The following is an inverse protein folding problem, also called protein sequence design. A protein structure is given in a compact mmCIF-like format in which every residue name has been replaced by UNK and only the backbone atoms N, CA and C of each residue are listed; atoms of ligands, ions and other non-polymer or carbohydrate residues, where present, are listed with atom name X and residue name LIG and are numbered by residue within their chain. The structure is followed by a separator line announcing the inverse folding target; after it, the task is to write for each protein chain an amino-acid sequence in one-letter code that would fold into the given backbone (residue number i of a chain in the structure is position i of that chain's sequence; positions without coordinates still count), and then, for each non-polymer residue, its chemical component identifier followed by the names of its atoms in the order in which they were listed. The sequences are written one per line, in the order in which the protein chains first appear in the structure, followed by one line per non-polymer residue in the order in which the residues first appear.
data_IF_922219303994
#
_entry.id   IF_922219303994
#
_cell.length_a   1.000
_cell.length_b   1.000
_cell.length_c   1.000
_cell.angle_alpha   90.00
_cell.angle_beta   90.00
_cell.angle_gamma   90.00
#
_symmetry.space_group_name_H-M   'P 1'
#
loop_
_entity.id
_entity.type
_entity.pdbx_description
1 polymer ?
#
# COMPACT_ATOMS: atom_id res chain seq x y z
N UNK A 1 51.92 -56.71 -34.91
CA UNK A 1 51.60 -55.88 -35.18
C UNK A 1 50.15 -55.81 -36.06
N UNK A 2 48.81 -55.90 -35.38
CA UNK A 2 47.88 -56.07 -35.83
C UNK A 2 47.20 -55.21 -34.81
N UNK A 3 46.11 -54.00 -35.52
CA UNK A 3 45.39 -53.18 -34.68
C UNK A 3 43.86 -53.36 -34.83
N UNK A 4 43.04 -53.74 -34.05
CA UNK A 4 41.20 -54.31 -34.33
C UNK A 4 40.98 -52.55 -34.28
N UNK A 5 40.44 -52.97 -35.20
CA UNK A 5 39.25 -51.56 -35.32
C UNK A 5 37.83 -52.18 -34.78
N UNK A 6 37.69 -50.94 -33.83
CA UNK A 6 36.50 -50.92 -32.91
C UNK A 6 35.29 -50.94 -34.03
N UNK A 7 34.20 -51.30 -33.83
CA UNK A 7 32.79 -50.73 -34.53
C UNK A 7 32.31 -49.57 -33.18
N UNK A 8 31.85 -48.46 -34.01
CA UNK A 8 31.11 -47.35 -34.15
C UNK A 8 29.59 -47.28 -33.72
N UNK A 9 29.52 -47.07 -32.75
CA UNK A 9 27.88 -47.60 -32.32
C UNK A 9 26.99 -46.03 -32.47
N UNK A 10 25.90 -46.00 -33.36
CA UNK A 10 24.95 -45.19 -33.78
C UNK A 10 24.90 -44.04 -32.60
N UNK A 11 24.19 -42.80 -32.70
CA UNK A 11 24.34 -41.69 -31.63
C UNK A 11 22.61 -41.35 -31.40
N UNK A 12 22.19 -41.23 -30.57
CA UNK A 12 21.01 -41.41 -29.83
C UNK A 12 19.62 -40.17 -30.33
N UNK A 13 20.50 -39.45 -31.69
CA UNK A 13 19.81 -38.42 -32.36
C UNK A 13 19.18 -39.11 -33.87
N UNK A 14 19.58 -39.69 -34.47
CA UNK A 14 18.75 -40.65 -35.36
C UNK A 14 17.79 -41.43 -35.34
N UNK A 15 17.15 -41.34 -33.99
CA UNK A 15 15.86 -42.22 -33.77
C UNK A 15 14.36 -41.14 -33.60
N UNK A 16 15.03 -39.80 -33.16
CA UNK A 16 13.85 -39.02 -32.95
C UNK A 16 13.18 -38.31 -34.33
N UNK A 17 13.09 -39.07 -35.38
CA UNK A 17 12.48 -38.03 -36.49
C UNK A 17 11.79 -38.87 -37.25
N UNK A 18 11.45 -40.49 -36.88
CA UNK A 18 10.69 -41.26 -37.72
C UNK A 18 9.63 -41.25 -37.30
N UNK A 19 8.42 -40.42 -38.45
CA UNK A 19 7.06 -40.26 -37.56
C UNK A 19 5.88 -41.27 -37.44
N UNK A 20 4.68 -40.29 -37.06
CA UNK A 20 3.92 -41.31 -37.37
C UNK A 20 2.76 -39.94 -37.67
N UNK A 21 2.56 -39.99 -38.71
CA UNK A 21 0.75 -39.06 -39.29
C UNK A 21 -0.23 -39.60 -38.97
N UNK A 22 -0.92 -39.73 -38.16
CA UNK A 22 -1.93 -40.17 -37.73
C UNK A 22 -3.09 -38.84 -37.72
N UNK A 23 -3.60 -39.03 -38.98
CA UNK A 23 -4.98 -38.81 -39.30
C UNK A 23 -6.36 -39.27 -38.28
N UNK A 24 -6.65 -38.37 -37.04
CA UNK A 24 -7.55 -39.10 -36.33
C UNK A 24 -8.84 -38.34 -36.18
N UNK A 25 -10.01 -38.53 -37.35
CA UNK A 25 -11.03 -38.18 -37.62
C UNK A 25 -11.63 -37.33 -36.66
N UNK A 26 -12.03 -36.40 -36.14
CA UNK A 26 -12.82 -35.28 -35.88
C UNK A 26 -14.34 -35.82 -36.16
N UNK A 27 -15.05 -36.60 -35.80
CA UNK A 27 -16.52 -37.32 -35.66
C UNK A 27 -17.26 -36.18 -34.86
N UNK A 28 -18.19 -34.97 -35.50
CA UNK A 28 -19.05 -34.59 -34.91
C UNK A 28 -20.18 -35.42 -34.22
N UNK A 29 -20.32 -35.38 -32.87
CA UNK A 29 -21.77 -35.84 -32.08
C UNK A 29 -21.84 -35.15 -31.36
N UNK A 30 -23.15 -34.30 -31.04
CA UNK A 30 -23.49 -33.26 -30.46
C UNK A 30 -24.60 -34.42 -29.75
N UNK A 31 -24.09 -34.25 -28.10
CA UNK A 31 -25.32 -35.28 -26.61
C UNK A 31 -25.48 -34.01 -25.74
N UNK A 32 -26.34 -33.38 -25.67
CA UNK A 32 -26.96 -32.47 -24.56
C UNK A 32 -27.35 -33.06 -23.24
N UNK A 33 -26.12 -33.29 -22.10
CA UNK A 33 -26.65 -33.36 -20.97
C UNK A 33 -26.99 -32.34 -19.90
N UNK A 34 -28.80 -32.41 -20.21
CA UNK A 34 -29.49 -31.65 -19.36
C UNK A 34 -29.33 -32.42 -17.79
N UNK A 35 -28.59 -31.48 -17.05
CA UNK A 35 -28.64 -31.73 -15.64
C UNK A 35 -30.09 -31.89 -14.72
N UNK A 36 -30.97 -33.16 -14.70
CA UNK A 36 -31.61 -33.19 -13.57
C UNK A 36 -31.24 -33.45 -12.50
N UNK A 37 -31.58 -32.38 -11.53
CA UNK A 37 -31.45 -32.78 -10.23
C UNK A 37 -32.76 -32.59 -9.52
N UNK A 38 -33.38 -33.42 -8.91
CA UNK A 38 -34.87 -32.99 -8.35
C UNK A 38 -34.61 -32.13 -7.21
N UNK A 39 -35.51 -31.35 -6.99
CA UNK A 39 -36.54 -30.59 -5.46
C UNK A 39 -35.63 -31.25 -4.20
N UNK A 40 -35.23 -30.18 -3.50
CA UNK A 40 -35.61 -30.13 -1.97
C UNK A 40 -36.71 -28.87 -1.41
N UNK A 41 -37.88 -28.97 -1.36
CA UNK A 41 -38.66 -27.65 -1.17
C UNK A 41 -38.21 -28.06 0.61
N UNK A 42 -37.93 -26.72 1.58
CA UNK A 42 -37.67 -26.53 2.87
C UNK A 42 -38.78 -25.28 3.18
N UNK A 43 -39.76 -25.25 3.56
CA UNK A 43 -40.90 -23.89 3.89
C UNK A 43 -40.45 -22.87 4.94
N UNK A 44 -39.75 -22.31 5.21
CA UNK A 44 -39.27 -21.06 6.20
C UNK A 44 -40.21 -19.99 5.84
N UNK A 45 -41.73 -19.45 6.33
CA UNK A 45 -42.00 -18.54 6.82
C UNK A 45 -40.59 -17.03 6.88
N UNK A 46 -41.22 -16.33 6.22
CA UNK A 46 -41.13 -15.13 6.55
C UNK A 46 -42.32 -14.09 6.15
N UNK A 47 -42.77 -13.55 7.62
CA UNK A 47 -44.08 -12.14 8.19
C UNK A 47 -43.12 -10.97 7.31
N UNK A 48 -44.43 -10.96 6.31
CA UNK A 48 -44.22 -9.04 5.67
C UNK A 48 -45.16 -8.38 6.40
N UNK A 49 -43.82 -7.10 7.03
CA UNK A 49 -44.63 -6.17 7.62
C UNK A 49 -44.26 -5.01 6.85
N UNK A 50 -45.21 -4.53 5.58
CA UNK A 50 -45.22 -3.20 4.64
C UNK A 50 -44.73 -1.79 5.77
N UNK A 51 -44.12 -1.08 5.23
CA UNK A 51 -44.24 0.16 5.70
C UNK A 51 -43.46 1.09 4.37
N UNK A 52 -44.08 1.87 4.17
CA UNK A 52 -43.84 2.91 2.83
C UNK A 52 -43.01 4.00 3.21
N UNK A 53 -42.29 4.49 2.47
CA UNK A 53 -42.34 6.13 2.48
C UNK A 53 -41.07 6.03 1.01
N UNK A 54 -41.43 6.54 0.05
CA UNK A 54 -41.60 7.94 -0.78
C UNK A 54 -39.67 7.98 -1.17
N UNK A 55 -40.28 8.29 -2.03
CA UNK A 55 -38.86 8.51 -3.38
C UNK A 55 -38.31 10.33 -3.05
N UNK A 56 -37.32 10.38 -2.88
CA UNK A 56 -36.32 11.53 -3.31
C UNK A 56 -35.26 11.99 -3.89
N UNK A 57 -34.92 12.09 -5.19
CA UNK A 57 -33.97 11.89 -5.99
C UNK A 57 -33.00 13.20 -5.60
N UNK A 58 -31.94 13.49 -6.31
CA UNK A 58 -30.65 13.85 -5.86
C UNK A 58 -30.48 15.66 -5.26
N UNK A 59 -29.25 16.52 -4.56
CA UNK A 59 -29.28 17.38 -4.64
C UNK A 59 -28.32 17.43 -5.38
N UNK A 60 -28.71 18.94 -6.35
CA UNK A 60 -27.04 19.27 -7.16
C UNK A 60 -25.85 20.41 -6.05
N UNK A 61 -24.50 19.82 -6.56
CA UNK A 61 -23.71 20.82 -5.92
C UNK A 61 -23.44 22.00 -6.78
N UNK A 62 -23.87 23.04 -6.02
CA UNK A 62 -23.16 24.14 -6.26
C UNK A 62 -21.51 24.54 -5.71
N UNK A 63 -20.98 25.24 -6.73
CA UNK A 63 -19.81 26.16 -6.28
C UNK A 63 -20.54 27.69 -5.84
N UNK A 64 -20.13 27.89 -5.00
CA UNK A 64 -19.39 29.42 -4.96
C UNK A 64 -18.12 29.71 -4.07
N UNK A 65 -17.32 30.59 -4.94
CA UNK A 65 -16.19 31.46 -4.58
C UNK A 65 -17.03 32.66 -4.97
N UNK A 66 -15.96 33.46 -3.75
CA UNK A 66 -16.01 34.93 -2.88
C UNK A 66 -17.24 35.59 -3.31
N UNK A 67 -17.35 36.40 -2.20
CA UNK A 67 -16.48 36.98 -1.76
C UNK A 67 -17.43 38.65 -0.71
N UNK A 68 -16.48 39.12 0.44
CA UNK A 68 -16.91 40.23 0.81
C UNK A 68 -17.47 40.11 2.73
N UNK A 69 -17.26 40.70 3.08
CA UNK A 69 -17.03 41.17 4.41
C UNK A 69 -18.36 42.19 4.78
N UNK A 70 -18.54 41.53 6.17
CA UNK A 70 -18.80 42.66 7.51
C UNK A 70 -18.71 42.60 8.93
N UNK A 71 -18.19 42.95 10.01
CA UNK A 71 -18.64 43.85 10.91
C UNK A 71 -18.44 42.23 12.60
N UNK A 72 -18.54 42.41 13.99
CA UNK A 72 -17.86 43.12 14.30
C UNK A 72 -16.65 42.78 15.34
N UNK A 73 -15.34 43.37 15.61
CA UNK A 73 -14.50 43.30 16.90
C UNK A 73 -15.33 43.46 17.92
N UNK A 74 -15.57 42.58 19.06
CA UNK A 74 -15.63 42.64 20.47
C UNK A 74 -14.80 43.68 21.27
N UNK A 75 -14.74 44.49 22.31
CA UNK A 75 -12.88 44.74 22.42
C UNK A 75 -12.86 43.92 24.04
N UNK A 76 -11.09 44.02 24.35
CA UNK A 76 -10.46 44.21 25.52
C UNK A 76 -9.72 45.17 25.26
N UNK A 77 -9.83 46.34 26.37
CA UNK A 77 -9.13 47.22 26.37
C UNK A 77 -7.80 47.30 27.36
N UNK A 78 -6.81 47.78 26.61
CA UNK A 78 -5.42 48.17 27.36
C UNK A 78 -5.15 49.56 27.81
N UNK A 79 -4.92 49.83 29.05
CA UNK A 79 -4.65 51.25 28.69
C UNK A 79 -3.31 51.82 28.82
N UNK A 80 -3.41 52.73 27.94
CA UNK A 80 -1.62 53.52 27.11
C UNK A 80 -1.77 54.59 28.35
N UNK A 81 -0.69 55.07 29.36
CA UNK A 81 -0.23 56.25 30.03
C UNK A 81 0.75 56.60 29.26
N UNK A 82 0.40 57.95 28.78
CA UNK A 82 1.07 58.92 27.78
C UNK A 82 2.25 59.84 29.08
N UNK A 83 3.39 59.83 28.49
CA UNK A 83 4.31 61.16 28.74
C UNK A 83 5.03 61.63 27.59
N UNK A 84 5.41 62.99 27.73
CA UNK A 84 5.63 63.55 26.35
C UNK A 84 7.03 63.94 26.52
N UNK A 85 7.55 64.19 25.17
CA UNK A 85 8.89 65.90 25.75
C UNK A 85 10.31 64.92 24.88
N UNK A 86 11.18 65.52 24.20
CA UNK A 86 11.18 66.34 23.50
C UNK A 86 11.90 66.31 22.36
N UNK A 87 12.33 66.66 21.00
CA UNK A 87 13.07 67.04 20.06
C UNK A 87 14.67 67.60 20.45
N UNK A 88 15.45 66.51 19.20
CA UNK A 88 16.37 67.63 18.69
C UNK A 88 16.61 66.54 17.58
N UNK A 89 17.33 67.24 16.88
CA UNK A 89 18.05 67.13 14.87
C UNK A 89 18.94 66.54 15.20
N UNK A 90 19.64 65.79 13.86
CA UNK A 90 21.29 65.48 13.33
C UNK A 90 21.15 64.92 12.80
N UNK A 91 21.44 64.97 11.01
CA UNK A 91 21.05 64.05 9.96
C UNK A 91 22.73 63.48 10.70
N UNK A 92 22.81 61.74 10.09
CA UNK A 92 23.80 61.32 9.83
C UNK A 92 22.94 59.67 9.39
N UNK A 93 22.39 60.00 7.58
CA UNK A 93 21.95 58.77 7.21
C UNK A 93 23.16 57.73 6.75
N UNK A 94 23.58 57.05 7.53
CA UNK A 94 24.29 55.25 7.35
C UNK A 94 23.46 54.32 8.13
N UNK A 95 23.06 53.51 7.56
CA UNK A 95 22.19 52.18 8.15
C UNK A 95 23.97 51.06 8.40
N UNK A 96 24.62 51.77 9.36
CA UNK A 96 25.48 50.61 10.02
C UNK A 96 25.06 49.54 10.74
N UNK A 97 24.98 48.65 10.13
CA UNK A 97 24.37 46.89 10.24
C UNK A 97 25.27 46.87 11.85
N UNK A 98 25.32 47.52 13.05
CA UNK A 98 25.70 46.81 14.04
C UNK A 98 25.14 45.56 14.69
N UNK A 99 24.76 44.62 14.05
CA UNK A 99 24.54 43.26 14.44
C UNK A 99 25.49 43.17 15.28
N UNK A 100 25.40 43.23 16.29
CA UNK A 100 26.17 42.77 17.37
C UNK A 100 25.54 40.99 17.28
N UNK A 101 26.78 40.13 16.68
CA UNK A 101 26.19 38.74 17.05
C UNK A 101 26.05 38.85 18.44
N UNK A 102 24.91 38.38 19.21
CA UNK A 102 24.32 37.39 19.93
C UNK A 102 24.93 36.32 20.10
N UNK A 103 25.88 36.16 21.30
CA UNK A 103 26.38 34.32 20.95
C UNK A 103 25.29 34.40 21.87
N UNK A 104 24.56 32.93 20.90
CA UNK A 104 23.86 32.59 21.61
C UNK A 104 23.46 31.32 22.87
N UNK A 105 25.04 31.38 23.30
CA UNK A 105 25.02 30.68 24.91
C UNK A 105 24.89 31.35 25.81
N UNK A 106 24.98 32.58 25.93
CA UNK A 106 24.82 33.42 27.33
C UNK A 106 23.30 33.70 27.89
N UNK A 107 22.47 32.99 27.93
CA UNK A 107 21.11 33.17 29.27
C UNK A 107 19.82 32.32 28.76
N UNK A 108 19.89 31.04 28.37
CA UNK A 108 18.87 30.67 28.93
C UNK A 108 18.87 29.41 29.07
N UNK A 109 18.61 28.96 30.49
CA UNK A 109 18.46 27.11 30.62
C UNK A 109 16.84 27.32 30.72
N UNK A 110 16.61 27.49 29.50
CA UNK A 110 15.73 26.28 29.23
C UNK A 110 15.55 25.41 28.02
N UNK A 111 15.49 24.32 28.60
CA UNK A 111 15.38 22.89 28.07
C UNK A 111 14.97 22.79 26.63
N UNK A 112 15.48 22.64 25.74
CA UNK A 112 14.74 22.54 24.34
C UNK A 112 13.56 21.52 24.51
N UNK A 113 12.39 22.08 24.55
CA UNK A 113 11.47 20.52 24.22
C UNK A 113 11.98 20.18 22.93
N UNK A 114 12.13 18.93 22.84
CA UNK A 114 12.64 17.92 21.55
C UNK A 114 10.95 17.92 21.41
N UNK A 115 10.57 18.40 20.18
CA UNK A 115 9.37 17.77 19.12
C UNK A 115 9.24 16.22 18.87
N UNK A 116 8.13 15.91 19.62
CA UNK A 116 7.67 14.74 19.87
C UNK A 116 8.18 14.11 18.06
N UNK A 117 8.68 12.86 18.22
CA UNK A 117 9.00 11.60 16.70
C UNK A 117 7.46 12.18 16.21
N UNK A 118 7.25 12.30 14.54
CA UNK A 118 6.50 12.12 13.70
C UNK A 118 5.62 10.92 13.86
N UNK A 119 4.41 10.26 13.64
CA UNK A 119 3.76 9.43 13.21
C UNK A 119 4.77 8.39 12.01
N UNK A 120 4.77 7.33 11.87
CA UNK A 120 4.66 6.53 10.64
C UNK A 120 3.51 6.91 10.13
N UNK A 121 3.99 7.52 8.43
CA UNK A 121 2.87 7.75 7.79
C UNK A 121 3.23 7.03 6.10
N UNK A 122 2.27 6.02 5.13
CA UNK A 122 1.95 6.07 4.48
C UNK A 122 2.05 6.58 2.75
N UNK A 123 2.71 6.27 1.82
CA UNK A 123 1.97 7.93 1.34
C UNK A 123 0.70 6.62 0.36
N UNK A 124 -0.18 7.48 0.07
CA UNK A 124 -1.58 7.45 -0.71
C UNK A 124 -2.03 6.43 0.55
N UNK A 125 -1.99 6.32 1.95
CA UNK A 125 -2.52 5.64 3.00
C UNK A 125 -3.93 6.52 3.57
N UNK A 126 -4.92 5.42 4.23
CA UNK A 126 -5.44 6.09 4.68
C UNK A 126 -5.21 6.18 6.30
N UNK A 127 -5.82 6.62 7.27
CA UNK A 127 -5.34 6.43 8.69
C UNK A 127 -6.61 5.42 9.00
N UNK A 128 -5.85 4.17 9.75
CA UNK A 128 -7.39 3.11 10.64
C UNK A 128 -8.47 4.45 11.37
N UNK A 129 -9.10 4.53 11.13
CA UNK A 129 -9.88 5.00 12.01
C UNK A 129 -11.11 4.50 12.43
N UNK A 130 -11.65 4.41 13.96
CA UNK A 130 -12.26 3.10 14.55
C UNK A 130 -13.70 3.43 13.44
N UNK A 131 -14.08 2.20 13.93
CA UNK A 131 -15.54 2.44 12.97
C UNK A 131 -15.79 2.51 11.63
N UNK A 132 -14.57 2.65 10.92
CA UNK A 132 -14.71 2.80 9.67
C UNK A 132 -13.63 1.05 9.26
N UNK A 133 -14.92 0.42 8.22
CA UNK A 133 -14.07 -1.25 8.15
C UNK A 133 -12.96 -1.32 6.59
N UNK A 134 -13.21 -0.08 6.09
CA UNK A 134 -12.77 -0.11 4.84
C UNK A 134 -11.67 1.53 4.72
N UNK A 135 -10.49 0.87 4.02
CA UNK A 135 -9.42 2.22 3.99
C UNK A 135 -8.25 1.72 3.23
N UNK A 136 -7.75 3.04 2.53
CA UNK A 136 -6.68 2.60 1.51
C UNK A 136 -5.89 2.37 2.06
N UNK A 137 -4.82 1.54 1.41
CA UNK A 137 -3.69 1.13 1.99
C UNK A 137 -2.38 2.03 1.43
N UNK A 138 -3.15 2.39 -0.02
CA UNK A 138 -2.11 2.90 -0.67
C UNK A 138 -2.44 3.65 -2.33
N UNK A 139 -2.25 4.53 -2.78
CA UNK A 139 -2.97 5.00 -3.72
C UNK A 139 -1.55 5.93 -4.92
N UNK A 140 -1.58 5.79 -6.00
CA UNK A 140 -0.29 5.92 -6.95
C UNK A 140 -1.23 5.88 -8.33
N UNK A 141 0.01 6.66 -9.10
CA UNK A 141 -0.52 6.56 -10.42
C UNK A 141 -1.06 5.24 -11.26
N UNK A 142 -0.50 4.16 -10.83
CA UNK A 142 -0.40 3.11 -11.77
C UNK A 142 -2.11 1.92 -10.99
N UNK A 143 -2.58 2.69 -10.00
CA UNK A 143 -3.93 2.27 -8.99
C UNK A 143 -4.30 2.23 -7.69
N UNK A 144 -4.68 1.48 -6.92
CA UNK A 144 -5.36 1.66 -5.67
C UNK A 144 -5.29 0.39 -5.03
N UNK A 145 -5.09 0.74 -3.73
CA UNK A 145 -4.96 -0.97 -2.74
C UNK A 145 -6.43 -0.68 -1.65
N UNK A 146 -7.60 -0.88 -1.72
CA UNK A 146 -8.01 -0.78 -0.64
C UNK A 146 -8.15 -2.38 0.55
N UNK A 147 -8.35 -1.80 1.65
CA UNK A 147 -8.29 -3.03 2.17
C UNK A 147 -10.10 -3.04 3.24
N UNK A 148 -10.86 -3.93 3.40
CA UNK A 148 -11.72 -4.01 4.34
C UNK A 148 -11.68 -5.09 5.00
N UNK A 149 -11.79 -4.72 6.54
CA UNK A 149 -11.27 -5.75 7.48
C UNK A 149 -12.81 -5.98 8.22
N UNK A 150 -13.23 -7.53 8.28
CA UNK A 150 -14.08 -8.11 9.10
C UNK A 150 -14.06 -8.71 9.82
N UNK A 151 -14.89 -9.45 10.63
CA UNK A 151 -14.16 -10.21 11.77
C UNK A 151 -13.56 -11.06 12.02
N UNK A 152 -13.44 -11.80 10.96
CA UNK A 152 -12.32 -13.15 10.75
C UNK A 152 -12.00 -12.79 9.16
N UNK A 153 -11.89 -11.88 8.73
CA UNK A 153 -10.68 -11.97 6.94
C UNK A 153 -10.84 -10.51 6.52
N UNK A 154 -9.32 -10.31 6.00
CA UNK A 154 -9.47 -9.19 5.07
C UNK A 154 -9.76 -9.42 4.03
N UNK A 155 -10.70 -8.71 3.22
CA UNK A 155 -10.50 -8.48 2.18
C UNK A 155 -9.99 -6.93 1.00
N UNK A 156 -9.09 -7.57 0.60
CA UNK A 156 -8.41 -6.76 0.37
C UNK A 156 -8.36 -6.76 -1.85
N UNK A 157 -8.74 -5.20 -2.09
CA UNK A 157 -9.30 -5.34 -3.36
C UNK A 157 -8.19 -3.99 -4.03
N UNK A 158 -7.66 -4.87 -5.10
CA UNK A 158 -6.61 -3.96 -6.10
C UNK A 158 -6.92 -3.48 -7.28
N UNK A 159 -7.13 -2.30 -7.20
CA UNK A 159 -7.33 -1.62 -8.82
C UNK A 159 -6.26 -0.99 -9.19
N UNK A 160 -6.14 -1.51 -10.70
CA UNK A 160 -5.49 -0.94 -11.55
C UNK A 160 -5.51 -0.09 -12.66
N UNK A 161 -5.06 0.97 -12.75
CA UNK A 161 -5.85 2.17 -13.61
C UNK A 161 -5.41 2.07 -14.97
N UNK A 162 -4.38 1.39 -15.66
CA UNK A 162 -4.18 0.63 -16.82
C UNK A 162 -4.50 -0.98 -16.98
N UNK A 163 -5.50 -1.46 -17.46
CA UNK A 163 -5.47 -2.79 -18.09
C UNK A 163 -4.41 -3.06 -18.54
N UNK A 164 -3.39 -2.42 -19.45
CA UNK A 164 -2.23 -3.39 -19.85
C UNK A 164 -1.06 -3.88 -18.66
N UNK A 165 -1.17 -2.84 -17.57
CA UNK A 165 -0.34 -3.32 -16.43
C UNK A 165 -0.93 -4.97 -16.06
N UNK A 166 -2.47 -5.12 -15.90
CA UNK A 166 -2.79 -6.23 -15.31
C UNK A 166 -4.05 -5.96 -15.42
N UNK A 167 -5.20 -7.21 -15.20
CA UNK A 167 -6.48 -6.87 -14.39
C UNK A 167 -6.69 -6.84 -12.98
N UNK A 168 -7.33 -5.53 -12.77
CA UNK A 168 -7.93 -5.75 -10.78
C UNK A 168 -8.45 -6.48 -10.53
N UNK A 169 -7.64 -6.93 -9.29
CA UNK A 169 -8.49 -8.04 -9.00
C UNK A 169 -8.90 -8.00 -7.14
N UNK A 170 -9.31 -8.82 -6.70
CA UNK A 170 -9.27 -8.88 -5.33
C UNK A 170 -9.29 -9.96 -4.63
N UNK A 171 -9.25 -10.57 -3.24
CA UNK A 171 -8.78 -11.71 -2.40
C UNK A 171 -9.07 -11.43 -1.00
N UNK A 172 -9.74 -12.23 -0.49
CA UNK A 172 -9.92 -12.22 0.99
C UNK A 172 -8.60 -13.38 1.24
N UNK A 173 -7.88 -13.01 2.66
CA UNK A 173 -7.24 -13.65 3.34
C UNK A 173 -7.45 -13.38 5.19
N UNK A 174 -6.70 -13.92 5.76
CA UNK A 174 -6.88 -14.08 7.52
C UNK A 174 -6.19 -13.13 7.89
N UNK A 175 -4.83 -13.06 6.79
CA UNK A 175 -4.35 -11.90 7.51
C UNK A 175 -4.86 -10.60 7.31
N UNK A 176 -4.11 -9.75 8.63
CA UNK A 176 -4.97 -8.15 8.63
C UNK A 176 -3.89 -7.42 8.07
N UNK A 177 -4.10 -7.37 6.57
CA UNK A 177 -2.92 -6.60 5.96
C UNK A 177 -2.91 -5.05 6.39
N UNK A 178 -2.06 -3.82 7.07
CA UNK A 178 -2.08 -3.17 7.33
C UNK A 178 -1.11 -2.29 5.90
N UNK A 179 -0.21 -2.72 5.68
CA UNK A 179 0.76 -2.11 4.51
C UNK A 179 0.11 -2.29 3.24
N UNK A 180 0.19 -1.60 1.94
CA UNK A 180 0.51 -2.00 1.02
C UNK A 180 1.29 -1.14 -0.01
N UNK A 181 1.54 -1.88 -1.64
CA UNK A 181 2.57 -0.59 -1.99
C UNK A 181 2.22 -1.75 -3.43
N UNK A 182 2.57 -0.79 -4.33
CA UNK A 182 1.92 -0.87 -5.96
C UNK A 182 2.99 -0.52 -6.72
N UNK A 183 3.45 -1.05 -7.45
CA UNK A 183 4.16 -0.82 -8.48
C UNK A 183 3.74 -0.93 -10.12
N UNK A 184 4.01 -0.90 -11.52
CA UNK A 184 3.69 -2.06 -12.72
C UNK A 184 4.03 -3.15 -13.18
N UNK A 185 4.59 -3.84 -12.02
CA UNK A 185 5.15 -5.19 -12.36
C UNK A 185 5.07 -5.86 -10.93
N UNK A 186 4.47 -5.29 -9.82
CA UNK A 186 3.87 -6.18 -8.56
C UNK A 186 3.63 -5.12 -8.05
N UNK A 187 2.95 -5.49 -6.78
CA UNK A 187 1.62 -5.72 -5.42
C UNK A 187 2.42 -5.89 -4.40
N UNK A 188 2.96 -5.31 -3.52
CA UNK A 188 3.01 -6.14 -2.25
C UNK A 188 2.17 -5.68 -0.86
N UNK A 189 2.18 -6.32 0.05
CA UNK A 189 1.50 -6.17 1.11
C UNK A 189 2.19 -6.61 2.69
N UNK A 190 2.07 -6.15 3.36
CA UNK A 190 2.67 -6.47 4.82
C UNK A 190 1.09 -6.41 5.59
N UNK A 191 1.65 -7.76 7.01
CA UNK A 191 0.45 -7.74 7.86
C UNK A 191 1.52 -7.78 9.16
N UNK A 192 1.23 -7.19 10.13
CA UNK A 192 2.09 -7.03 11.20
C UNK A 192 2.36 -8.27 11.87
N UNK A 193 2.93 -8.51 13.33
CA UNK A 193 3.20 -9.13 14.03
C UNK A 193 2.07 -9.71 15.21
N UNK A 194 1.54 -10.45 15.02
CA UNK A 194 0.51 -10.83 16.27
C UNK A 194 1.42 -11.34 17.27
N UNK A 195 1.56 -10.95 17.91
CA UNK A 195 1.62 -11.27 19.73
C UNK A 195 1.27 -12.37 20.17
N UNK A 196 -0.48 -12.18 19.80
CA UNK A 196 -1.44 -13.17 20.78
C UNK A 196 -1.50 -14.19 20.28
N UNK A 197 -1.58 -14.64 18.81
CA UNK A 197 -1.42 -15.48 18.23
C UNK A 197 -0.32 -15.97 17.67
N UNK A 198 1.35 -15.59 18.19
CA UNK A 198 2.60 -16.02 18.10
C UNK A 198 2.78 -16.21 16.41
N UNK A 199 2.09 -14.92 15.86
CA UNK A 199 2.40 -15.21 14.03
C UNK A 199 3.37 -14.07 13.92
N UNK A 200 4.31 -14.60 12.99
CA UNK A 200 5.35 -13.32 12.60
C UNK A 200 4.49 -12.42 11.64
N UNK A 201 5.21 -11.92 11.41
CA UNK A 201 4.98 -10.44 10.52
C UNK A 201 4.94 -10.86 9.39
N UNK A 202 4.10 -10.70 7.97
CA UNK A 202 4.37 -11.69 7.00
C UNK A 202 4.44 -10.77 5.88
N UNK A 203 5.44 -10.48 4.81
CA UNK A 203 5.71 -9.65 3.79
C UNK A 203 4.50 -10.71 2.48
N UNK A 204 3.84 -10.70 1.80
CA UNK A 204 2.97 -11.23 0.46
C UNK A 204 3.21 -10.54 -1.23
N UNK A 205 3.50 -10.95 -1.86
CA UNK A 205 4.31 -9.86 -3.21
C UNK A 205 3.18 -11.09 -4.22
N UNK A 206 2.29 -10.24 -5.02
CA UNK A 206 2.30 -10.59 -6.13
C UNK A 206 2.56 -9.91 -7.59
N UNK A 207 3.53 -10.55 -8.33
CA UNK A 207 3.51 -10.08 -9.97
C UNK A 207 1.90 -9.90 -10.56
N UNK A 208 2.38 -9.05 -11.28
CA UNK A 208 0.83 -8.50 -11.98
C UNK A 208 0.53 -9.01 -13.42
N UNK A 209 2.41 -8.85 -14.29
CA UNK A 209 2.53 -9.55 -15.21
C UNK A 209 3.13 -10.53 -15.37
N UNK A 210 3.36 -12.00 -15.31
CA UNK A 210 4.09 -13.29 -15.68
C UNK A 210 3.39 -14.04 -15.90
N UNK A 211 4.16 -14.94 -16.51
CA UNK A 211 4.05 -16.41 -17.60
C UNK A 211 4.09 -17.51 -16.55
N UNK A 212 4.83 -17.22 -15.39
CA UNK A 212 4.59 -17.93 -14.44
C UNK A 212 3.69 -18.58 -14.35
N UNK A 213 3.56 -19.73 -13.23
CA UNK A 213 2.42 -20.58 -12.97
C UNK A 213 1.86 -19.97 -11.41
N UNK A 214 3.14 -19.54 -10.65
CA UNK A 214 3.29 -18.99 -9.57
C UNK A 214 3.04 -17.79 -9.52
N UNK A 215 2.56 -16.69 -9.45
CA UNK A 215 2.72 -15.49 -9.89
C UNK A 215 2.48 -14.51 -8.43
N UNK A 216 2.87 -15.27 -7.39
CA UNK A 216 2.88 -14.95 -5.87
C UNK A 216 3.75 -15.82 -4.68
N UNK A 217 4.11 -14.79 -3.84
CA UNK A 217 5.02 -15.70 -2.59
C UNK A 217 5.04 -14.83 -1.72
N UNK A 218 4.98 -15.12 -0.77
CA UNK A 218 4.62 -14.77 0.67
C UNK A 218 5.95 -15.06 1.81
N UNK A 219 6.48 -14.55 2.48
CA UNK A 219 7.62 -14.31 3.44
C UNK A 219 7.60 -14.16 4.60
N UNK A 220 7.88 -14.80 5.59
CA UNK A 220 7.79 -14.15 7.38
C UNK A 220 9.16 -13.60 7.64
N UNK A 221 8.85 -12.52 8.11
CA UNK A 221 9.81 -11.61 8.91
C UNK A 221 10.46 -12.76 9.95
N UNK A 222 11.36 -12.42 10.64
CA UNK A 222 12.33 -12.88 12.12
C UNK A 222 11.56 -12.72 13.06
N UNK A 223 11.71 -13.56 13.73
CA UNK A 223 11.12 -13.14 15.05
C UNK A 223 11.71 -12.13 15.85
N UNK A 224 10.28 -10.97 16.52
CA UNK A 224 10.60 -10.05 16.97
C UNK A 224 10.54 -8.86 15.91
N UNK A 225 10.69 -9.15 14.80
CA UNK A 225 10.18 -7.89 13.81
C UNK A 225 9.16 -8.32 12.86
N UNK A 226 8.57 -6.87 12.76
CA UNK A 226 7.15 -6.26 12.68
C UNK A 226 7.46 -5.57 11.40
N UNK A 227 6.72 -5.62 10.42
CA UNK A 227 6.65 -4.92 9.13
C UNK A 227 5.81 -3.11 9.12
N UNK A 228 6.77 -2.28 9.42
CA UNK A 228 6.27 -0.93 9.72
C UNK A 228 6.25 -0.12 8.08
N UNK A 229 7.20 -0.16 7.12
CA UNK A 229 7.12 0.51 5.86
C UNK A 229 6.95 -0.51 4.94
N UNK A 230 6.61 -0.22 3.64
CA UNK A 230 6.36 -0.68 2.31
C UNK A 230 7.03 -0.14 1.27
N UNK A 231 7.61 -0.69 0.20
CA UNK A 231 7.91 0.05 -1.01
C UNK A 231 7.99 -0.97 -2.11
N UNK A 232 7.30 -0.72 -3.07
CA UNK A 232 7.30 -1.59 -4.36
C UNK A 232 8.17 -1.02 -5.08
N UNK A 233 9.47 -1.53 -5.69
CA UNK A 233 9.40 -1.05 -6.84
C UNK A 233 9.50 -1.95 -8.09
N UNK A 234 10.21 -1.95 -9.27
CA UNK A 234 9.31 -2.53 -10.43
C UNK A 234 10.68 -3.59 -10.54
N UNK A 235 11.83 -3.35 -9.78
CA UNK A 235 12.98 -4.48 -9.69
C UNK A 235 13.14 -5.23 -8.54
N UNK A 236 12.41 -4.42 -7.15
CA UNK A 236 12.72 -4.89 -5.77
C UNK A 236 11.25 -4.58 -5.58
N UNK A 237 11.38 -5.35 -4.13
CA UNK A 237 10.43 -5.32 -2.89
C UNK A 237 11.30 -4.62 -0.99
N UNK A 238 10.91 -3.02 -0.78
CA UNK A 238 11.58 -3.03 0.11
C UNK A 238 10.54 -3.03 1.17
N UNK A 239 11.16 -3.34 2.65
CA UNK A 239 10.74 -3.61 4.05
C UNK A 239 10.86 -2.92 5.09
N UNK A 240 10.47 -2.06 5.53
CA UNK A 240 11.23 -1.30 6.94
C UNK A 240 10.66 -2.01 7.80
N UNK A 241 11.34 -2.59 9.41
CA UNK A 241 11.18 -3.08 10.20
C UNK A 241 11.15 -2.10 11.66
N UNK A 242 9.96 -2.63 12.45
CA UNK A 242 10.03 -1.65 13.90
C UNK A 242 11.81 -1.45 14.49
N UNK A 243 12.40 -3.02 14.00
CA UNK A 243 14.31 -2.56 14.70
C UNK A 243 14.65 -1.94 14.22
N UNK A 244 14.49 -1.14 13.05
CA UNK A 244 15.36 -0.43 12.28
C UNK A 244 16.43 -0.72 11.27
N UNK A 245 15.62 -1.73 10.96
CA UNK A 245 16.06 -2.85 9.75
C UNK A 245 15.41 -2.29 8.07
N UNK A 246 16.00 -2.10 7.26
CA UNK A 246 15.51 -2.12 5.95
C UNK A 246 16.02 -3.65 5.45
N UNK A 247 15.02 -4.14 5.21
CA UNK A 247 15.11 -5.53 4.35
C UNK A 247 14.62 -5.50 2.45
N UNK A 248 15.72 -5.74 1.40
CA UNK A 248 15.06 -5.80 0.34
C UNK A 248 14.97 -7.32 -0.37
N UNK A 249 13.95 -7.62 -1.17
CA UNK A 249 14.05 -8.54 -2.05
C UNK A 249 13.68 -8.23 -3.94
N UNK A 250 14.13 -9.41 -4.08
CA UNK A 250 13.69 -9.11 -5.52
C UNK A 250 12.34 -9.66 -5.88
N UNK A 251 11.74 -9.62 -7.10
CA UNK A 251 10.91 -9.83 -7.43
C UNK A 251 10.13 -11.21 -7.59
N UNK A 252 11.16 -11.83 -7.54
CA UNK A 252 11.54 -13.62 -7.42
C UNK A 252 11.26 -14.14 -5.83
N UNK A 253 11.09 -13.22 -5.03
CA UNK A 253 11.27 -13.61 -3.74
C UNK A 253 12.52 -13.61 -2.82
N UNK A 254 13.46 -13.57 -3.50
CA UNK A 254 14.75 -13.76 -3.04
C UNK A 254 15.29 -12.17 -2.05
N UNK A 255 15.98 -12.77 -1.08
CA UNK A 255 16.14 -11.86 -0.25
C UNK A 255 17.68 -11.25 -0.65
N UNK A 256 17.80 -9.72 -1.26
CA UNK A 256 18.74 -9.23 -1.55
C UNK A 256 20.18 -8.78 -1.07
N UNK A 257 19.23 -8.15 0.50
CA UNK A 257 20.02 -7.27 1.69
C UNK A 257 18.98 -7.33 2.83
N UNK A 258 19.91 -7.02 3.60
CA UNK A 258 19.80 -6.28 4.86
C UNK A 258 20.30 -4.95 5.78
N UNK A 259 19.99 -4.14 5.99
CA UNK A 259 20.34 -3.36 5.96
C UNK A 259 19.96 -1.74 7.60
N UNK A 260 20.99 -2.44 8.51
CA UNK A 260 20.69 -1.35 9.54
C UNK A 260 20.39 0.14 9.04
N UNK A 261 19.40 1.04 9.93
CA UNK A 261 19.43 2.21 9.62
C UNK A 261 19.76 3.27 10.58
N UNK A 262 20.64 4.04 10.38
CA UNK A 262 21.09 5.08 11.72
C UNK A 262 19.85 5.90 12.65
N UNK A 263 18.44 5.71 11.49
CA UNK A 263 17.61 6.32 12.46
C UNK A 263 16.43 6.06 12.22
N UNK A 264 15.04 5.98 12.80
CA UNK A 264 13.96 6.16 12.87
C UNK A 264 13.39 5.64 10.87
N UNK A 265 12.75 4.92 10.73
CA UNK A 265 12.52 4.90 9.64
C UNK A 265 11.13 5.27 9.19
#
# INVERSE_FOLDING_TARGET
MQQAVAASKPSLIDALFAGDDDDNDIDDDDEDVLAAAAAADGDASASEAASASKAAAPHPLQRRYGNEAKGANAGSGRRLVRANGAADASADDTPRWSGSLRDPSAGRGGGASALPPHPLVHAGATAATAGRRRRLLSWNEVGSITARSDATSTLVEVDLSDARVGASFHFSADDAFHLGSLSRKLVAFAAPADATADLPSALRVRLLSTWSASPSWTVGLPPGESATLLAAGTSFVAVGTNTNVLRLYSPAGLSIAVLPQPAPL
#
